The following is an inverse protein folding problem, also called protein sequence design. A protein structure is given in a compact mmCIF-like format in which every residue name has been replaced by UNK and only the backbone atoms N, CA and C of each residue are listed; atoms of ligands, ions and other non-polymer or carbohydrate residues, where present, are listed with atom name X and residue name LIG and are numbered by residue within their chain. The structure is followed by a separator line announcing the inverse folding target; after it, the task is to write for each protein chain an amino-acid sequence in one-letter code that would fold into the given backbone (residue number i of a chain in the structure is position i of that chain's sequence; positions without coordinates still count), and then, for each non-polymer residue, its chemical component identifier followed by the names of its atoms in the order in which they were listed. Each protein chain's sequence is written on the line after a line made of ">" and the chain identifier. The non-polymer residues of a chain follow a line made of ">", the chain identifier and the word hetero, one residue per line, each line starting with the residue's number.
data_IF_531881025944
#
_entry.id   IF_531881025944
#
_cell.length_a   1.000
_cell.length_b   1.000
_cell.length_c   1.000
_cell.angle_alpha   90.00
_cell.angle_beta   90.00
_cell.angle_gamma   90.00
#
_symmetry.space_group_name_H-M   'P 1'
#
loop_
_entity.id
_entity.type
_entity.pdbx_description
1 polymer ?
#
# COMPACT_ATOMS: atom_id res chain seq x y z
N UNK A 1 1.71 16.03 9.91
CA UNK A 1 2.50 15.21 8.77
C UNK A 1 2.06 13.65 9.56
N UNK A 2 1.50 13.31 8.05
CA UNK A 2 0.82 11.73 8.75
C UNK A 2 2.28 10.58 8.52
N UNK A 3 1.77 9.93 9.72
CA UNK A 3 2.38 8.59 10.32
C UNK A 3 1.90 7.10 9.93
N UNK A 4 2.93 6.46 9.53
CA UNK A 4 2.99 5.16 9.17
C UNK A 4 3.71 4.17 10.24
N UNK A 5 2.64 3.39 10.69
CA UNK A 5 3.45 2.90 11.75
C UNK A 5 3.06 1.08 11.34
N UNK A 6 4.49 0.42 11.10
CA UNK A 6 4.44 -0.75 10.59
C UNK A 6 5.18 -2.05 11.58
N UNK A 7 3.99 -2.58 12.02
CA UNK A 7 4.34 -3.74 13.25
C UNK A 7 4.78 -5.04 12.26
N UNK A 8 5.46 -5.35 12.92
CA UNK A 8 6.31 -6.30 12.05
C UNK A 8 7.43 -6.94 13.32
N UNK A 9 7.64 -9.01 12.35
CA UNK A 9 8.73 -9.39 13.05
C UNK A 9 10.21 -8.98 12.64
N UNK A 10 10.48 -8.58 11.89
CA UNK A 10 11.42 -8.15 10.80
C UNK A 10 11.29 -6.62 10.12
N UNK A 11 11.99 -5.66 11.10
CA UNK A 11 11.87 -4.37 11.05
C UNK A 11 12.91 -3.97 10.16
N UNK A 12 14.20 -4.85 9.84
CA UNK A 12 15.01 -4.59 8.72
C UNK A 12 15.04 -4.90 7.12
N UNK A 13 13.91 -5.75 7.24
CA UNK A 13 13.38 -6.27 6.26
C UNK A 13 12.47 -5.15 5.19
N UNK A 14 12.00 -3.90 6.34
CA UNK A 14 11.42 -2.61 5.72
C UNK A 14 11.73 -1.74 5.83
N UNK A 15 12.52 -1.15 6.57
CA UNK A 15 13.33 0.18 6.85
C UNK A 15 14.32 0.48 5.61
N UNK A 16 15.07 -0.05 5.18
CA UNK A 16 15.70 0.25 3.98
C UNK A 16 14.86 0.47 2.47
N UNK A 17 13.73 -0.41 2.38
CA UNK A 17 12.87 0.55 1.78
C UNK A 17 12.05 1.61 2.01
N UNK A 18 11.68 1.83 3.21
CA UNK A 18 10.97 3.06 3.64
C UNK A 18 11.56 4.42 3.27
N UNK A 19 13.26 4.33 3.83
CA UNK A 19 14.09 5.17 3.24
C UNK A 19 14.77 5.03 2.11
N UNK A 20 14.24 4.26 1.14
CA UNK A 20 14.48 4.93 -0.49
C UNK A 20 13.60 5.51 -1.18
N UNK A 21 14.09 6.03 -2.77
CA UNK A 21 13.35 6.76 -3.35
C UNK A 21 12.37 7.72 -3.08
N UNK A 22 10.98 7.64 -3.41
CA UNK A 22 9.54 8.45 -2.88
C UNK A 22 9.81 8.55 -1.41
N UNK A 23 9.73 7.43 -1.22
CA UNK A 23 9.02 7.22 0.79
C UNK A 23 10.68 8.12 1.16
N UNK A 24 12.15 7.69 0.94
CA UNK A 24 12.71 8.19 1.07
C UNK A 24 12.96 9.95 1.35
N UNK A 25 12.28 10.66 0.12
CA UNK A 25 12.26 12.27 -0.58
C UNK A 25 10.80 12.56 0.85
N UNK A 26 10.04 11.98 0.65
CA UNK A 26 8.90 12.66 1.66
C UNK A 26 9.02 12.49 3.50
N UNK A 27 10.02 11.95 3.50
CA UNK A 27 10.67 11.34 5.17
C UNK A 27 11.59 13.12 4.81
N UNK A 28 12.48 13.04 4.42
CA UNK A 28 13.33 14.32 4.04
C UNK A 28 12.75 15.13 4.08
N UNK A 29 12.00 15.82 3.33
CA UNK A 29 10.58 16.91 3.35
C UNK A 29 9.75 17.11 4.63
N UNK A 30 9.48 16.14 5.42
CA UNK A 30 8.86 16.17 6.71
C UNK A 30 7.25 15.92 5.93
N UNK A 31 7.04 15.53 4.86
CA UNK A 31 5.77 15.24 4.21
C UNK A 31 5.53 13.70 4.84
N UNK A 32 5.78 13.04 5.17
CA UNK A 32 5.46 11.90 5.95
C UNK A 32 6.22 11.37 6.95
N UNK A 33 6.04 10.68 7.51
CA UNK A 33 6.74 9.51 8.37
C UNK A 33 6.86 8.64 8.55
N UNK A 34 7.53 7.59 9.20
CA UNK A 34 7.36 5.62 9.46
C UNK A 34 8.41 4.86 9.99
N UNK A 35 7.40 4.48 11.27
CA UNK A 35 8.22 3.86 12.26
C UNK A 35 8.19 2.10 11.69
N UNK A 36 9.11 1.82 11.99
CA UNK A 36 9.09 0.16 12.38
C UNK A 36 9.12 -0.25 13.51
N UNK A 37 7.82 -1.17 14.04
CA UNK A 37 8.13 -1.72 15.42
C UNK A 37 8.55 -3.20 15.36
N UNK A 38 9.01 -4.16 16.27
CA UNK A 38 9.28 -5.07 16.35
C UNK A 38 8.06 -5.58 17.48
N UNK A 39 6.68 -6.35 17.48
CA UNK A 39 5.75 -6.62 18.19
C UNK A 39 6.41 -7.74 19.25
N UNK A 40 7.65 -7.99 19.66
CA UNK A 40 8.52 -8.97 19.68
C UNK A 40 9.09 -7.99 21.14
N UNK A 41 9.50 -7.35 21.38
CA UNK A 41 9.78 -6.41 22.28
C UNK A 41 8.88 -6.10 23.70
N UNK A 42 7.41 -6.80 22.93
CA UNK A 42 6.10 -6.44 23.64
C UNK A 42 6.01 -8.11 24.51
N UNK A 43 6.70 -8.67 24.20
CA UNK A 43 6.79 -10.10 24.88
C UNK A 43 6.92 -10.02 26.12
N UNK A 44 6.28 -10.27 27.09
CA UNK A 44 6.44 -10.30 28.75
C UNK A 44 7.74 -11.61 29.02
N UNK A 45 7.47 -12.90 28.41
CA UNK A 45 8.29 -13.62 28.66
C UNK A 45 9.84 -13.58 28.46
N UNK A 46 10.48 -14.51 29.34
CA UNK A 46 11.70 -14.73 29.00
C UNK A 46 12.51 -15.33 27.48
N UNK A 47 11.37 -15.96 26.82
CA UNK A 47 11.81 -16.55 25.38
C UNK A 47 11.19 -15.64 24.29
N UNK A 48 10.20 -14.41 24.27
CA UNK A 48 10.02 -13.34 23.99
C UNK A 48 9.13 -13.91 23.01
N UNK A 49 8.26 -15.00 23.41
CA UNK A 49 7.63 -15.65 22.56
C UNK A 49 5.73 -14.95 21.85
N UNK A 50 6.18 -14.71 20.38
CA UNK A 50 4.83 -14.41 19.83
C UNK A 50 4.05 -14.83 19.14
N UNK A 51 4.21 -16.25 19.14
CA UNK A 51 3.32 -16.96 18.51
C UNK A 51 3.06 -18.58 19.34
N UNK A 52 1.82 -19.27 19.41
CA UNK A 52 1.65 -20.62 20.13
C UNK A 52 0.32 -21.51 18.98
N UNK A 53 -0.03 -22.36 19.64
CA UNK A 53 -0.45 -23.55 18.60
C UNK A 53 -2.00 -22.84 18.74
N UNK A 54 -2.60 -23.78 17.51
CA UNK A 54 -3.64 -23.13 17.23
C UNK A 54 -4.62 -23.98 18.32
N UNK A 55 -6.03 -23.34 18.72
CA UNK A 55 -6.88 -23.89 19.35
C UNK A 55 -7.70 -25.16 18.03
N UNK A 56 -8.05 -26.27 19.24
CA UNK A 56 -8.33 -27.36 17.63
C UNK A 56 -7.59 -27.90 17.32
N UNK A 57 -6.27 -27.96 17.17
CA UNK A 57 -5.26 -28.26 17.05
C UNK A 57 -5.02 -27.74 15.23
N UNK A 58 -3.82 -28.69 14.19
CA UNK A 58 -3.95 -27.95 13.35
C UNK A 58 -2.10 -28.15 12.41
N UNK A 59 -2.05 -27.76 11.92
CA UNK A 59 -0.61 -27.39 11.19
C UNK A 59 -0.33 -25.52 11.96
N UNK A 60 0.91 -25.62 11.89
CA UNK A 60 0.97 -23.82 11.87
C UNK A 60 1.46 -23.50 13.21
N UNK A 61 0.79 -21.99 13.45
CA UNK A 61 0.93 -21.33 14.59
C UNK A 61 0.25 -20.16 14.43
N UNK A 62 0.09 -19.14 15.45
CA UNK A 62 -0.93 -18.13 15.18
C UNK A 62 -0.45 -17.14 16.28
N UNK A 63 -0.18 -16.30 15.71
CA UNK A 63 0.49 -14.91 16.50
C UNK A 63 -0.69 -14.46 17.79
N UNK A 64 0.28 -14.61 19.09
CA UNK A 64 -0.53 -14.39 20.20
C UNK A 64 -0.96 -12.54 20.64
N UNK A 65 -2.23 -12.90 20.85
CA UNK A 65 -2.77 -11.31 20.86
C UNK A 65 -1.76 -10.27 21.91
N UNK A 66 -1.17 -11.13 23.00
CA UNK A 66 -0.79 -10.17 24.32
C UNK A 66 0.31 -8.73 23.35
N UNK A 67 1.33 -9.78 22.97
CA UNK A 67 2.79 -8.65 22.49
C UNK A 67 2.45 -7.30 21.56
N UNK A 68 1.36 -8.09 20.14
CA UNK A 68 0.67 -7.27 19.53
C UNK A 68 -0.44 -6.00 20.08
N UNK A 69 -1.37 -6.43 21.38
CA UNK A 69 -1.87 -5.24 21.57
C UNK A 69 -1.18 -4.27 22.78
N UNK A 70 0.12 -4.70 23.55
CA UNK A 70 1.01 -4.04 24.32
C UNK A 70 1.56 -3.35 23.13
N UNK A 71 2.15 -3.77 21.98
CA UNK A 71 2.95 -2.53 20.86
C UNK A 71 1.97 -1.47 20.97
N UNK A 72 0.84 -2.21 20.52
CA UNK A 72 -0.33 -0.56 20.00
C UNK A 72 -0.61 -0.22 20.82
N UNK A 73 -1.34 -0.27 21.52
CA UNK A 73 -1.16 0.82 23.12
C UNK A 73 -0.28 1.55 23.34
N UNK A 74 0.89 1.37 23.39
CA UNK A 74 2.47 1.96 23.70
C UNK A 74 2.20 2.99 22.48
N UNK A 75 1.81 2.56 21.09
CA UNK A 75 1.87 3.48 20.46
C UNK A 75 1.00 4.61 19.94
N UNK A 76 -0.34 4.04 20.35
CA UNK A 76 -1.36 4.89 20.67
C UNK A 76 -1.25 6.12 22.16
N UNK A 77 -0.57 5.59 23.11
CA UNK A 77 0.07 6.82 24.20
C UNK A 77 0.89 7.51 23.77
N UNK A 78 1.49 7.34 22.65
CA UNK A 78 2.71 8.11 22.16
C UNK A 78 2.05 8.97 21.03
N UNK A 79 1.32 8.92 20.79
CA UNK A 79 0.79 9.43 19.23
C UNK A 79 -0.51 9.63 19.40
N UNK A 80 -1.55 8.78 19.81
CA UNK A 80 -2.84 9.07 19.74
C UNK A 80 -3.18 8.20 18.97
N UNK A 81 -4.47 8.05 18.74
CA UNK A 81 -5.50 7.05 18.18
C UNK A 81 -5.07 6.81 16.27
N UNK A 82 -4.56 5.42 16.14
CA UNK A 82 -4.46 4.62 14.97
C UNK A 82 -6.07 4.59 14.14
N UNK A 83 -5.62 4.54 12.56
CA UNK A 83 -6.38 3.79 11.50
C UNK A 83 -5.40 2.60 11.65
N UNK A 84 -6.32 1.33 11.95
CA UNK A 84 -5.51 -0.22 12.10
C UNK A 84 -6.07 -1.34 10.73
N UNK A 85 -5.09 -1.06 10.23
CA UNK A 85 -5.04 -2.49 9.21
C UNK A 85 -4.14 -3.86 9.33
N UNK A 86 -5.06 -4.58 8.95
CA UNK A 86 -4.37 -5.81 9.30
C UNK A 86 -3.86 -6.29 7.93
N UNK A 87 -3.23 -6.92 7.81
CA UNK A 87 -2.57 -7.61 6.21
C UNK A 87 -3.32 -9.10 6.42
N UNK A 88 -4.12 -9.62 5.26
CA UNK A 88 -4.98 -10.79 5.43
C UNK A 88 -5.38 -11.43 4.42
N UNK A 89 -5.20 -12.74 4.15
CA UNK A 89 -5.81 -12.85 2.59
C UNK A 89 -7.55 -12.88 2.35
N UNK A 90 -7.99 -12.53 3.77
CA UNK A 90 -9.51 -12.68 3.86
C UNK A 90 -9.71 -11.28 4.05
N UNK A 91 -9.21 -10.41 4.43
CA UNK A 91 -9.54 -8.56 3.87
C UNK A 91 -9.83 -8.09 2.97
N UNK A 92 -10.53 -6.99 2.94
CA UNK A 92 -11.36 -5.98 1.55
C UNK A 92 -9.98 -5.60 0.88
N UNK A 93 -9.88 -6.09 -0.54
CA UNK A 93 -8.73 -5.96 -1.47
C UNK A 93 -8.41 -4.86 -1.43
N UNK A 94 -7.50 -4.32 -1.46
CA UNK A 94 -6.67 -2.92 -1.26
C UNK A 94 -6.51 -2.56 -2.80
N UNK A 95 -7.43 -1.14 -2.95
CA UNK A 95 -7.36 -0.57 -4.41
C UNK A 95 -6.76 0.98 -4.08
N UNK A 96 -6.80 1.40 -5.22
CA UNK A 96 -6.60 3.03 -5.26
C UNK A 96 -7.53 3.94 -4.21
N UNK A 97 -9.28 4.07 -4.40
CA UNK A 97 -9.89 4.37 -3.27
C UNK A 97 -8.86 4.11 -1.88
N UNK A 98 -8.58 3.54 -1.49
CA UNK A 98 -8.31 3.24 0.25
C UNK A 98 -6.88 4.13 -0.03
N UNK A 99 -6.10 3.23 -0.83
CA UNK A 99 -4.85 4.87 -1.01
C UNK A 99 -4.95 6.25 -1.12
N UNK A 100 -5.70 6.27 -1.36
CA UNK A 100 -6.08 8.01 -1.40
C UNK A 100 -6.70 8.24 -0.02
N UNK A 101 -7.68 7.43 0.76
CA UNK A 101 -8.42 7.71 2.06
C UNK A 101 -7.03 8.03 3.00
N UNK A 102 -6.31 6.89 2.70
CA UNK A 102 -5.01 6.91 3.89
C UNK A 102 -4.01 7.82 3.73
N UNK A 103 -3.74 8.62 2.32
CA UNK A 103 -2.82 9.58 2.20
C UNK A 103 -3.52 10.32 2.71
N UNK A 104 -4.54 10.54 3.36
CA UNK A 104 -5.63 11.96 4.03
C UNK A 104 -5.31 11.28 5.68
N UNK A 105 -5.41 10.48 6.12
CA UNK A 105 -4.87 9.66 7.17
C UNK A 105 -3.61 10.14 8.15
N UNK A 106 -4.24 11.39 9.27
CA UNK A 106 -2.72 11.23 9.99
C UNK A 106 -2.07 10.21 10.51
N UNK A 107 -2.67 9.34 10.81
CA UNK A 107 -1.99 7.78 11.43
C UNK A 107 -2.36 6.49 11.07
N UNK A 108 -1.91 5.96 10.00
CA UNK A 108 -1.64 4.67 10.06
C UNK A 108 -1.09 3.63 10.74
N UNK A 109 -1.34 2.28 10.94
CA UNK A 109 -0.80 1.55 11.43
C UNK A 109 -1.24 0.29 10.36
N UNK A 110 -0.26 -0.35 10.14
CA UNK A 110 -0.05 -1.47 9.50
C UNK A 110 0.52 -2.99 10.39
N UNK A 111 -0.34 -3.56 10.65
CA UNK A 111 0.22 -5.11 10.87
C UNK A 111 0.28 -5.82 10.34
N UNK A 112 1.34 -6.61 10.24
CA UNK A 112 2.20 -8.10 8.97
C UNK A 112 1.84 -9.09 9.73
N UNK A 113 0.79 -9.95 9.17
CA UNK A 113 0.74 -11.21 10.00
C UNK A 113 2.24 -12.35 9.57
N UNK A 114 2.03 -13.46 10.10
CA UNK A 114 3.12 -14.25 9.65
C UNK A 114 2.30 -15.43 10.32
N UNK A 115 2.68 -16.31 10.21
CA UNK A 115 2.53 -17.90 10.48
C UNK A 115 0.86 -18.71 9.70
N UNK A 116 0.29 -19.15 10.38
CA UNK A 116 -1.43 -18.94 10.21
C UNK A 116 -2.37 -17.48 10.57
N UNK A 117 -1.73 -16.70 10.94
CA UNK A 117 -1.96 -15.08 11.43
C UNK A 117 -2.02 -15.00 12.17
N UNK A 118 -3.52 -14.05 12.70
CA UNK A 118 -3.73 -13.69 13.70
C UNK A 118 -4.58 -14.16 15.19
N UNK A 119 -4.39 -14.37 16.36
CA UNK A 119 -5.97 -14.53 16.70
C UNK A 119 -7.08 -13.26 16.72
N UNK A 120 -7.86 -13.91 15.88
CA UNK A 120 -9.25 -13.43 15.84
C UNK A 120 -9.80 -12.24 17.16
N UNK A 121 -9.42 -12.35 18.51
CA UNK A 121 -9.74 -11.73 19.20
C UNK A 121 -9.23 -10.59 19.41
N UNK A 122 -7.72 -10.52 18.58
CA UNK A 122 -6.72 -9.15 18.52
C UNK A 122 -7.80 -8.42 17.85
N UNK A 123 -8.05 -9.08 16.65
CA UNK A 123 -8.53 -7.78 15.32
C UNK A 123 -9.85 -7.47 16.10
N UNK A 124 -10.91 -7.83 16.47
CA UNK A 124 -12.03 -7.69 17.28
C UNK A 124 -11.68 -6.53 17.66
N UNK A 125 -11.21 -7.16 19.50
CA UNK A 125 -11.06 -5.75 19.84
C UNK A 125 -10.34 -4.82 19.86
N UNK A 126 -9.60 -4.50 19.62
CA UNK A 126 -8.49 -3.46 18.91
C UNK A 126 -8.92 -2.81 17.33
N UNK A 127 -10.20 -3.29 16.62
CA UNK A 127 -10.80 -2.95 15.73
C UNK A 127 -9.83 -2.75 14.32
N UNK A 128 -9.19 -3.70 14.35
CA UNK A 128 -8.07 -4.09 12.69
C UNK A 128 -9.39 -3.56 11.79
N UNK A 129 -9.37 -3.18 10.67
CA UNK A 129 -9.66 -3.54 9.32
C UNK A 129 -8.76 -4.35 8.30
N UNK A 130 -9.39 -5.47 8.15
CA UNK A 130 -8.17 -6.50 7.42
C UNK A 130 -8.45 -5.64 6.17
N UNK A 131 -7.33 -5.96 5.67
CA UNK A 131 -7.14 -5.95 3.83
C UNK A 131 -5.94 -6.65 2.93
N UNK A 132 -6.44 -7.09 2.21
CA UNK A 132 -5.77 -8.31 1.38
C UNK A 132 -5.19 -7.38 0.24
N UNK A 133 -4.16 -7.79 -0.48
CA UNK A 133 -3.39 -7.42 -1.73
C UNK A 133 -4.08 -7.57 -3.14
N UNK A 134 -4.53 -9.33 -2.47
CA UNK A 134 -5.22 -9.97 -3.64
C UNK A 134 -4.83 -11.11 -3.42
N UNK A 135 -5.87 -12.32 -4.68
CA UNK A 135 -5.49 -13.62 -4.66
C UNK A 135 -4.62 -14.42 -4.85
N UNK A 136 -3.48 -14.56 -3.80
CA UNK A 136 -2.07 -15.01 -3.31
C UNK A 136 -2.03 -15.05 -2.29
N UNK A 137 -1.24 -16.24 -1.44
CA UNK A 137 -0.25 -16.30 0.05
C UNK A 137 0.68 -15.97 -0.11
N UNK A 138 1.38 -14.96 0.48
CA UNK A 138 2.59 -14.74 0.88
C UNK A 138 3.18 -14.97 2.28
N UNK A 139 4.38 -15.16 3.04
CA UNK A 139 4.67 -15.57 3.86
C UNK A 139 4.54 -15.04 5.06
N UNK A 140 4.44 -13.80 4.68
CA UNK A 140 4.33 -12.35 5.73
C UNK A 140 3.71 -11.36 5.37
N UNK A 141 3.08 -10.46 5.85
CA UNK A 141 2.97 -8.86 6.12
C UNK A 141 3.61 -7.70 5.09
N UNK A 142 4.49 -8.00 5.11
CA UNK A 142 5.67 -7.06 5.28
C UNK A 142 5.60 -6.32 3.42
N UNK A 143 5.65 -7.23 2.57
CA UNK A 143 5.31 -6.67 1.34
C UNK A 143 3.79 -6.13 1.00
N UNK A 144 2.98 -6.37 1.70
CA UNK A 144 1.55 -5.98 1.65
C UNK A 144 1.91 -4.58 2.34
N UNK A 145 2.54 -4.12 3.81
CA UNK A 145 2.70 -3.06 4.43
C UNK A 145 3.67 -2.04 3.66
N UNK A 146 4.32 -2.47 2.88
CA UNK A 146 5.50 -1.38 2.06
C UNK A 146 4.16 -0.78 0.78
N UNK A 147 3.76 -1.98 -0.28
CA UNK A 147 3.12 -1.58 -1.52
C UNK A 147 1.95 -0.66 -0.63
N UNK A 148 1.20 -0.82 0.26
CA UNK A 148 -0.01 0.05 0.95
C UNK A 148 0.86 1.58 1.08
N UNK A 149 1.93 1.89 2.17
CA UNK A 149 2.66 2.91 2.23
C UNK A 149 2.98 3.49 0.98
N UNK A 150 3.40 3.11 0.35
CA UNK A 150 3.88 3.51 -0.85
C UNK A 150 2.70 3.99 -1.82
N UNK A 151 1.93 3.31 -2.11
CA UNK A 151 0.39 3.85 -2.68
C UNK A 151 -0.29 4.63 -1.76
N UNK A 152 0.05 4.87 -0.80
CA UNK A 152 -0.62 6.57 0.05
C UNK A 152 0.15 7.49 0.17
N UNK A 153 1.40 7.34 0.45
CA UNK A 153 2.68 7.96 0.49
C UNK A 153 2.84 8.99 -0.67
N UNK A 154 2.89 8.10 -1.72
CA UNK A 154 3.13 8.87 -3.16
C UNK A 154 2.08 9.79 -3.64
N UNK A 155 0.91 9.28 -3.05
CA UNK A 155 -0.37 10.46 -3.55
C UNK A 155 -0.92 11.99 -2.19
N UNK A 156 0.33 11.59 -1.60
CA UNK A 156 0.45 13.39 -0.48
C UNK A 156 0.91 13.88 -1.53
N UNK A 157 0.48 15.59 -1.68
CA UNK A 157 0.95 16.62 -1.95
C UNK A 157 1.87 16.83 -1.80
N UNK A 158 3.19 17.42 -2.61
CA UNK A 158 4.31 17.72 -3.17
C UNK A 158 5.49 16.69 -2.97
N UNK A 159 4.96 15.14 -2.61
CA UNK A 159 5.90 14.06 -2.59
C UNK A 159 6.46 13.80 -3.89
N UNK A 160 5.16 13.73 -5.02
CA UNK A 160 5.55 13.66 -6.47
C UNK A 160 6.41 14.90 -6.89
N UNK A 161 7.46 14.96 -7.98
CA UNK A 161 7.49 16.06 -8.70
C UNK A 161 6.42 17.40 -9.20
N UNK A 162 5.66 16.53 -9.38
CA UNK A 162 4.19 17.20 -9.85
C UNK A 162 2.93 16.68 -9.69
N UNK A 163 2.27 17.31 -8.91
CA UNK A 163 1.08 16.56 -8.40
C UNK A 163 -0.23 16.54 -9.54
N UNK A 164 0.19 16.63 -10.68
CA UNK A 164 -0.42 16.07 -11.95
C UNK A 164 -0.69 14.86 -12.48
N UNK A 165 0.69 13.92 -11.88
CA UNK A 165 1.49 13.28 -12.09
C UNK A 165 0.34 11.85 -11.13
N UNK A 166 -0.46 12.50 -10.10
CA UNK A 166 -0.96 11.35 -9.26
C UNK A 166 -2.38 11.25 -9.97
N UNK A 167 -2.79 12.30 -10.74
CA UNK A 167 -4.22 12.49 -10.52
C UNK A 167 -4.24 11.93 -12.51
N UNK A 168 -3.51 11.92 -13.10
CA UNK A 168 -2.97 11.03 -14.75
C UNK A 168 -2.52 9.84 -14.80
N UNK A 169 -2.41 9.28 -13.57
CA UNK A 169 -1.83 7.94 -13.53
C UNK A 169 -3.51 6.55 -13.68
N UNK A 170 -3.40 6.04 -13.98
CA UNK A 170 -4.20 4.70 -14.17
C UNK A 170 -4.90 4.51 -12.39
N UNK A 171 -6.08 4.62 -12.56
CA UNK A 171 -6.98 3.93 -11.62
C UNK A 171 -7.17 5.60 -10.46
N UNK A 172 -6.80 6.14 -10.70
CA UNK A 172 -7.51 7.73 -10.34
C UNK A 172 -8.78 8.00 -10.49
N UNK A 173 -9.47 8.14 -9.49
CA UNK A 173 -10.84 9.02 -9.56
C UNK A 173 -11.78 7.95 -10.07
N UNK A 174 -11.27 6.42 -9.72
CA UNK A 174 -12.42 5.54 -9.81
C UNK A 174 -11.98 4.85 -11.78
N UNK A 175 -10.94 5.82 -12.24
CA UNK A 175 -10.82 5.94 -13.84
C UNK A 175 -10.35 4.25 -14.11
N UNK A 176 -10.26 4.20 -15.36
CA UNK A 176 -9.21 3.23 -16.32
C UNK A 176 -7.91 3.54 -16.11
N UNK A 177 -7.37 3.07 -17.05
CA UNK A 177 -5.73 2.31 -17.36
C UNK A 177 -5.42 3.54 -17.84
N UNK A 178 -4.26 3.87 -17.35
CA UNK A 178 -3.25 5.19 -18.45
C UNK A 178 -3.28 4.67 -19.74
N UNK A 179 -3.00 6.05 -20.52
CA UNK A 179 -2.54 5.68 -21.98
C UNK A 179 -0.99 5.04 -22.10
N UNK A 180 -0.75 4.69 -23.23
CA UNK A 180 0.54 4.29 -23.42
C UNK A 180 1.54 5.00 -23.62
N UNK A 181 3.25 4.89 -22.96
CA UNK A 181 3.85 6.20 -23.02
C UNK A 181 4.86 5.85 -23.53
N UNK A 182 5.72 7.07 -24.19
CA UNK A 182 6.97 7.10 -25.96
C UNK A 182 7.93 7.29 -24.94
N UNK A 183 9.00 7.17 -25.01
CA UNK A 183 10.52 8.14 -24.87
C UNK A 183 11.22 8.01 -26.34
N UNK A 184 12.34 8.75 -26.14
CA UNK A 184 13.56 8.83 -26.77
C UNK A 184 14.11 7.23 -26.99
N UNK A 185 14.44 6.57 -28.11
CA UNK A 185 14.53 7.45 -29.99
C UNK A 185 13.34 7.24 -30.00
N UNK A 186 12.83 8.08 -31.44
CA UNK A 186 11.79 8.42 -31.93
C UNK A 186 11.55 7.26 -32.71
N UNK A 187 12.28 6.50 -33.37
CA UNK A 187 12.16 5.06 -33.93
C UNK A 187 13.20 3.95 -33.09
N UNK A 188 12.81 2.70 -32.82
CA UNK A 188 13.37 1.96 -32.46
C UNK A 188 13.13 0.25 -32.65
N UNK A 189 13.93 -0.32 -33.16
CA UNK A 189 13.41 -1.36 -33.93
C UNK A 189 12.35 -1.35 -34.98
N UNK A 190 12.67 0.01 -36.21
CA UNK A 190 11.26 -0.34 -36.88
C UNK A 190 9.84 0.51 -36.92
N UNK A 191 10.14 0.43 -35.25
CA UNK A 191 8.65 1.09 -34.27
C UNK A 191 8.82 2.56 -34.27
N UNK A 192 8.06 3.56 -34.99
CA UNK A 192 8.15 4.85 -34.55
C UNK A 192 6.96 4.75 -34.10
N UNK A 193 7.70 5.91 -32.97
CA UNK A 193 6.41 6.97 -31.67
C UNK A 193 5.36 7.15 -32.88
N UNK A 194 4.08 7.35 -32.32
CA UNK A 194 3.17 8.18 -32.93
C UNK A 194 3.09 9.87 -33.35
N UNK A 195 2.49 10.12 -34.24
CA UNK A 195 2.88 11.26 -34.77
C UNK A 195 2.11 11.89 -34.16
N UNK A 196 0.97 12.12 -34.15
CA UNK A 196 0.25 12.83 -33.08
C UNK A 196 0.74 13.43 -31.59
N UNK A 197 2.22 12.74 -30.91
CA UNK A 197 2.89 13.20 -29.73
C UNK A 197 3.91 14.37 -30.22
N UNK A 198 4.12 14.60 -31.31
CA UNK A 198 4.89 15.42 -31.52
C UNK A 198 5.10 16.69 -32.65
N UNK A 199 3.28 16.73 -32.79
CA UNK A 199 3.13 17.63 -33.66
C UNK A 199 2.97 19.12 -33.04
N UNK A 200 3.00 19.15 -31.87
CA UNK A 200 2.28 20.87 -31.08
C UNK A 200 1.23 20.53 -30.74
N UNK A 201 0.19 20.09 -31.61
CA UNK A 201 -1.01 20.19 -31.00
C UNK A 201 -1.62 19.37 -30.21
N UNK A 202 -1.70 20.36 -28.67
CA UNK A 202 -1.91 19.39 -27.19
C UNK A 202 -3.33 19.33 -27.33
N UNK A 203 -4.28 19.77 -28.42
CA UNK A 203 -5.74 19.38 -28.14
C UNK A 203 -6.15 17.84 -28.99
N UNK A 204 -5.18 17.45 -30.12
CA UNK A 204 -4.96 16.36 -30.45
C UNK A 204 -4.31 15.34 -29.64
N UNK A 205 -3.48 15.49 -29.04
CA UNK A 205 -2.26 14.80 -28.14
C UNK A 205 -3.12 14.29 -27.09
N UNK A 206 -4.44 14.97 -26.20
CA UNK A 206 -5.22 14.67 -25.06
C UNK A 206 -6.18 13.80 -25.85
N UNK A 207 -6.72 14.35 -26.76
CA UNK A 207 -7.83 13.34 -27.45
C UNK A 207 -7.09 11.93 -27.86
N UNK A 208 -5.92 11.99 -28.75
CA UNK A 208 -5.42 10.69 -28.98
C UNK A 208 -4.95 9.52 -27.14
N UNK A 209 -4.44 10.47 -26.10
CA UNK A 209 -4.54 10.00 -25.16
C UNK A 209 -5.80 9.46 -24.39
N UNK A 210 -6.85 9.86 -24.55
CA UNK A 210 -7.83 9.42 -23.90
C UNK A 210 -8.44 8.28 -25.12
N UNK A 211 -8.77 8.20 -25.97
CA UNK A 211 -8.73 7.28 -26.86
C UNK A 211 -7.86 6.28 -26.65
N UNK A 212 -6.81 5.77 -26.22
CA UNK A 212 -5.86 4.95 -26.12
C UNK A 212 -5.89 4.56 -24.77
N UNK A 213 -6.40 4.99 -23.79
CA UNK A 213 -6.58 5.03 -22.52
C UNK A 213 -8.04 4.49 -22.38
N UNK A 214 -8.62 4.29 -23.16
CA UNK A 214 -10.16 3.92 -23.34
C UNK A 214 -9.57 2.34 -23.75
N UNK A 215 -9.43 2.79 -25.19
CA UNK A 215 -9.02 1.00 -25.70
C UNK A 215 -8.16 0.40 -24.40
N UNK A 216 -7.15 0.29 -24.31
CA UNK A 216 -6.14 -0.29 -23.26
C UNK A 216 -6.98 -0.79 -22.14
N UNK A 217 -8.03 0.24 -21.28
CA UNK A 217 -8.98 -0.34 -20.25
C UNK A 217 -9.90 -1.67 -21.02
N UNK A 218 -10.60 -1.11 -21.95
CA UNK A 218 -11.66 -1.85 -22.54
C UNK A 218 -10.63 -3.58 -22.48
N UNK A 219 -9.80 -3.51 -23.31
CA UNK A 219 -8.99 -4.64 -24.04
C UNK A 219 -8.38 -5.77 -22.51
N UNK A 220 -7.57 -4.94 -21.52
CA UNK A 220 -7.20 -5.27 -20.21
C UNK A 220 -7.66 -5.41 -18.95
N UNK A 221 -8.70 -4.56 -18.89
CA UNK A 221 -9.32 -4.41 -17.51
C UNK A 221 -11.01 -3.94 -18.09
N UNK A 222 -11.31 -4.86 -18.70
CA UNK A 222 -13.10 -4.88 -18.95
C UNK A 222 -13.86 -4.93 -17.44
N UNK A 223 -13.26 -5.60 -16.76
CA UNK A 223 -14.00 -5.16 -15.23
C UNK A 223 -13.86 -3.67 -15.10
N UNK A 224 -12.96 -2.83 -15.37
CA UNK A 224 -13.08 -1.05 -14.60
C UNK A 224 -14.12 -0.56 -15.90
N UNK A 225 -14.26 -1.07 -16.97
CA UNK A 225 -15.06 -0.19 -18.11
C UNK A 225 -16.53 -0.31 -17.92
N UNK A 226 -16.93 -1.08 -17.10
CA UNK A 226 -18.49 -1.58 -16.67
C UNK A 226 -18.84 -0.91 -15.69
N UNK A 227 -17.74 -0.03 -15.19
CA UNK A 227 -18.22 0.64 -13.41
C UNK A 227 -18.97 1.80 -13.69
N UNK A 228 -19.40 2.34 -15.21
CA UNK A 228 -20.20 3.26 -15.66
C UNK A 228 -21.94 3.68 -15.53
N UNK A 229 -22.14 2.64 -14.40
CA UNK A 229 -23.60 2.44 -13.91
C UNK A 229 -23.69 2.53 -12.39
#
# INVERSE_FOLDING_TARGET
>A
MPLFSILTLFPDAVEPYLGASILGIAREKGLADYRCVDFRDFARDRHRTVDDRPFGGGPGMVLRPEPIAACVEWLEREHGPFRKLALCPAGTPFRQPLAEELSKTERVLLLCGRYEGYDQRLLDELAFETVSLGDYVLSGGELGAMAITEAAVRLIPGVLGDDRSANEDSFHGGGGLDHPHYTRPRVWREREVPRVLFSGNHESIREWRAERAQERTIERRPDLADNDN
#
